data_IF_090225832530
#
_entry.id   IF_090225832530
#
_cell.length_a   1.000
_cell.length_b   1.000
_cell.length_c   1.000
_cell.angle_alpha   90.00
_cell.angle_beta   90.00
_cell.angle_gamma   90.00
#
_symmetry.space_group_name_H-M   'P 1'
#
loop_
_entity.id
_entity.type
_entity.pdbx_description
1 polymer ?
#
# COMPACT_ATOMS: atom_id res chain seq x y z
N UNK A 1 17.13 -2.04 -1.81
CA UNK A 1 16.41 -3.53 -1.09
C UNK A 1 17.18 -5.00 -1.80
N UNK A 2 17.55 -4.90 -3.27
CA UNK A 2 18.13 -6.16 -3.18
C UNK A 2 19.35 -6.49 -2.68
N UNK A 3 19.33 -7.69 -2.22
CA UNK A 3 20.61 -8.53 -1.28
C UNK A 3 20.63 -8.23 -0.13
N UNK A 4 20.07 -6.78 0.84
CA UNK A 4 19.64 -7.17 2.40
C UNK A 4 19.49 -8.42 2.93
N UNK A 5 19.88 -8.63 4.47
CA UNK A 5 19.92 -9.77 4.66
C UNK A 5 18.83 -9.09 5.92
N UNK A 6 18.07 -10.16 6.74
CA UNK A 6 18.11 -10.39 7.98
C UNK A 6 17.07 -8.65 8.27
N UNK A 7 16.29 -8.20 7.51
CA UNK A 7 15.07 -7.49 7.50
C UNK A 7 14.40 -7.64 8.66
N UNK A 8 14.24 -6.73 9.42
CA UNK A 8 13.37 -7.18 10.79
C UNK A 8 11.98 -6.59 10.65
N UNK A 9 11.00 -7.30 11.32
CA UNK A 9 9.68 -7.56 10.94
C UNK A 9 9.21 -7.84 9.48
N UNK A 10 9.18 -9.28 9.06
CA UNK A 10 8.48 -9.37 7.55
C UNK A 10 7.55 -9.83 7.74
N UNK A 11 6.51 -9.95 8.97
CA UNK A 11 5.39 -9.90 8.83
C UNK A 11 4.32 -8.47 9.35
N UNK A 12 5.58 -7.63 8.88
CA UNK A 12 4.64 -6.22 9.41
C UNK A 12 4.12 -5.46 8.01
N UNK A 13 2.46 -5.09 8.45
CA UNK A 13 1.36 -5.01 7.39
C UNK A 13 2.02 -3.56 6.16
N UNK A 14 2.14 -3.46 5.16
CA UNK A 14 2.91 -2.36 4.44
C UNK A 14 1.63 -1.79 3.78
N UNK A 15 1.26 -0.20 4.29
CA UNK A 15 0.55 0.78 3.72
C UNK A 15 0.82 1.66 2.64
N UNK A 16 0.53 1.05 1.71
CA UNK A 16 0.39 2.07 0.05
C UNK A 16 -0.51 2.35 -0.83
N UNK A 17 -0.22 3.37 -1.38
CA UNK A 17 -1.08 3.93 -2.62
C UNK A 17 -0.65 3.94 -3.83
N UNK A 18 -1.06 3.52 -4.89
CA UNK A 18 -0.37 3.62 -6.24
C UNK A 18 -0.81 5.42 -6.53
N UNK A 19 0.20 5.71 -7.37
CA UNK A 19 -0.08 7.57 -7.53
C UNK A 19 -1.29 7.78 -8.58
N UNK A 20 -1.40 6.95 -9.40
CA UNK A 20 -3.13 7.09 -9.77
C UNK A 20 -3.97 7.30 -8.89
N UNK A 21 -4.25 6.51 -8.20
CA UNK A 21 -5.24 6.52 -6.86
C UNK A 21 -5.25 7.88 -6.14
N UNK A 22 -4.29 8.18 -5.82
CA UNK A 22 -3.85 9.58 -5.07
C UNK A 22 -4.67 10.86 -5.92
N UNK A 23 -3.97 10.95 -6.95
CA UNK A 23 -4.35 11.76 -8.29
C UNK A 23 -6.10 11.48 -8.54
N UNK A 24 -6.76 10.80 -8.60
CA UNK A 24 -8.15 10.16 -8.98
C UNK A 24 -8.65 10.56 -7.33
N UNK A 25 -7.98 10.40 -6.26
CA UNK A 25 -9.05 10.54 -4.98
C UNK A 25 -9.07 12.51 -4.80
N UNK A 26 -7.48 12.99 -4.99
CA UNK A 26 -7.82 14.35 -5.08
C UNK A 26 -9.03 15.24 -6.20
N UNK A 27 -9.09 14.57 -7.11
CA UNK A 27 -9.96 15.61 -8.29
C UNK A 27 -10.88 14.74 -7.55
N UNK A 28 -11.69 13.42 -7.05
CA UNK A 28 -13.00 13.14 -6.80
C UNK A 28 -13.37 14.07 -5.64
N UNK A 29 -12.51 14.51 -4.13
CA UNK A 29 -12.33 15.23 -3.19
C UNK A 29 -13.06 16.93 -4.01
N UNK A 30 -12.27 17.30 -4.74
CA UNK A 30 -12.66 18.50 -5.76
C UNK A 30 -14.06 18.39 -6.23
N UNK A 31 -14.59 17.37 -7.09
CA UNK A 31 -15.90 16.95 -7.59
C UNK A 31 -16.61 17.46 -7.21
N UNK A 32 -16.86 16.31 -5.83
CA UNK A 32 -17.88 16.44 -4.73
C UNK A 32 -17.91 17.44 -3.71
N UNK A 33 -17.18 18.43 -3.73
CA UNK A 33 -16.99 19.66 -2.98
C UNK A 33 -16.71 19.08 -1.44
N UNK A 34 -16.17 18.31 -1.39
CA UNK A 34 -16.05 17.30 -0.01
C UNK A 34 -15.02 18.52 0.66
N UNK A 35 -15.53 19.27 2.42
CA UNK A 35 -14.53 20.22 2.84
C UNK A 35 -14.69 19.86 4.37
N UNK A 36 -13.99 19.94 5.14
CA UNK A 36 -13.42 19.47 6.72
C UNK A 36 -13.24 18.31 6.89
N UNK A 37 -13.03 17.28 6.05
CA UNK A 37 -12.88 16.01 6.26
C UNK A 37 -11.80 15.15 6.06
N UNK A 38 -11.08 14.46 6.93
CA UNK A 38 -9.77 13.60 6.78
C UNK A 38 -9.96 12.43 6.52
N UNK A 39 -9.81 12.03 5.19
CA UNK A 39 -9.58 11.02 4.59
C UNK A 39 -8.34 10.28 4.49
N UNK A 40 -8.64 9.00 4.21
CA UNK A 40 -7.39 8.04 4.08
C UNK A 40 -7.27 7.59 3.09
N UNK A 41 -6.29 8.14 1.81
CA UNK A 41 -6.24 7.53 1.01
C UNK A 41 -5.01 6.29 0.46
N UNK A 42 -5.19 5.37 1.31
CA UNK A 42 -4.53 3.97 0.81
C UNK A 42 -5.02 2.50 0.82
N UNK A 43 -4.45 2.36 -0.64
CA UNK A 43 -4.85 0.58 -0.84
C UNK A 43 -5.85 -0.28 -0.05
N UNK A 44 -6.76 -0.77 0.16
CA UNK A 44 -7.09 -1.48 0.86
C UNK A 44 -6.36 -3.21 1.45
N UNK A 45 -5.67 -3.39 0.53
CA UNK A 45 -4.77 -4.60 0.88
C UNK A 45 -3.77 -4.11 1.58
N UNK A 46 -3.45 -4.75 2.62
CA UNK A 46 -2.46 -4.69 3.26
C UNK A 46 -1.19 -6.01 3.33
N UNK A 47 -0.55 -6.41 2.17
CA UNK A 47 0.89 -7.24 2.30
C UNK A 47 1.73 -6.97 3.08
N UNK A 48 2.25 -8.04 3.32
CA UNK A 48 3.51 -7.70 4.75
C UNK A 48 4.25 -7.55 3.54
N UNK A 49 5.89 -6.81 4.88
CA UNK A 49 6.91 -6.55 4.28
C UNK A 49 7.49 -7.18 3.22
N UNK A 50 7.31 -8.85 3.50
CA UNK A 50 8.23 -9.70 2.83
C UNK A 50 7.66 -10.06 1.47
N UNK A 51 6.39 -10.11 1.23
CA UNK A 51 5.34 -10.22 0.21
C UNK A 51 6.26 -8.79 -0.71
N UNK A 52 5.77 -7.52 -0.12
CA UNK A 52 5.99 -6.60 -1.16
C UNK A 52 7.31 -6.91 -2.01
N UNK A 53 8.52 -6.51 -0.70
CA UNK A 53 9.80 -6.51 -1.27
C UNK A 53 10.63 -7.57 -1.79
N UNK A 54 9.82 -8.86 -1.66
CA UNK A 54 10.26 -10.15 -2.72
C UNK A 54 9.35 -9.93 -4.12
N UNK A 55 7.86 -9.64 -4.39
CA UNK A 55 7.49 -9.28 -5.40
C UNK A 55 8.20 -8.15 -6.06
N UNK A 56 8.98 -7.21 -5.33
CA UNK A 56 9.20 -6.04 -6.12
C UNK A 56 10.47 -6.13 -6.74
N UNK A 57 11.47 -7.46 -5.74
CA UNK A 57 12.94 -7.85 -6.39
C UNK A 57 12.86 -8.80 -7.23
N UNK A 58 11.85 -9.74 -7.47
CA UNK A 58 11.37 -10.47 -8.77
C UNK A 58 11.17 -9.86 -9.81
N UNK A 59 10.02 -8.85 -9.99
CA UNK A 59 9.84 -7.79 -10.86
C UNK A 59 11.10 -7.12 -11.73
N UNK A 60 12.32 -6.95 -10.71
CA UNK A 60 12.96 -6.12 -11.17
C UNK A 60 14.73 -7.03 -11.55
N UNK A 61 14.15 -7.99 -11.55
CA UNK A 61 15.30 -9.54 -11.91
C UNK A 61 16.32 -9.16 -10.64
N UNK A 62 16.57 -8.29 -9.45
CA UNK A 62 17.31 -8.15 -8.25
C UNK A 62 17.13 -9.45 -7.23
N UNK A 63 18.55 -9.41 -7.03
CA UNK A 63 18.32 -10.18 -5.81
C UNK A 63 17.28 -9.99 -4.49
N UNK A 64 16.61 -11.19 -4.29
CA UNK A 64 15.80 -11.35 -2.85
C UNK A 64 16.39 -10.93 -1.85
N UNK A 65 16.12 -9.97 -0.86
CA UNK A 65 16.10 -10.24 0.38
C UNK A 65 15.70 -11.03 1.15
N UNK A 66 16.09 -11.21 2.86
CA UNK A 66 15.81 -12.40 3.75
C UNK A 66 15.65 -11.21 4.75
N UNK A 67 14.03 -12.03 5.40
CA UNK A 67 13.77 -11.54 6.66
C UNK A 67 13.85 -12.21 7.75
N UNK A 68 13.41 -11.65 9.23
CA UNK A 68 13.11 -12.00 9.96
C UNK A 68 11.83 -11.66 10.90
N UNK A 69 10.93 -12.67 11.19
CA UNK A 69 9.52 -12.60 11.40
C UNK A 69 9.31 -11.72 12.68
N UNK A 70 8.16 -11.07 12.60
CA UNK A 70 7.33 -10.60 13.35
C UNK A 70 6.71 -9.13 12.98
N UNK A 71 6.10 -8.04 13.84
CA UNK A 71 5.57 -6.53 13.82
C UNK A 71 4.85 -7.10 13.00
N UNK A 72 3.94 -8.35 12.83
CA UNK A 72 2.27 -8.31 12.54
C UNK A 72 0.92 -7.47 13.29
N UNK A 73 1.74 -6.88 13.98
CA UNK A 73 0.97 -5.95 15.17
C UNK A 73 1.06 -4.08 14.74
N UNK A 74 1.87 -4.19 13.49
CA UNK A 74 1.68 -3.45 13.19
C UNK A 74 0.44 -2.52 12.50
N UNK A 75 0.35 -1.12 12.43
CA UNK A 75 -0.95 -0.09 11.94
C UNK A 75 -1.24 -0.79 10.78
N UNK A 76 -2.31 -0.82 10.24
CA UNK A 76 -3.31 -1.12 8.70
C UNK A 76 -3.97 0.33 8.79
N UNK A 77 -3.77 1.18 7.83
CA UNK A 77 -4.64 2.68 7.75
C UNK A 77 -5.94 1.79 6.64
N UNK A 78 -7.09 2.07 7.54
CA UNK A 78 -8.09 2.37 7.19
C UNK A 78 -8.84 3.22 5.74
N UNK A 79 -9.19 3.20 4.98
CA UNK A 79 -9.84 3.87 3.59
C UNK A 79 -11.12 3.55 3.81
N UNK A 80 -12.02 2.89 4.55
CA UNK A 80 -13.58 2.81 4.66
C UNK A 80 -14.11 4.32 4.46
N UNK A 81 -13.53 5.00 5.43
CA UNK A 81 -13.91 6.61 5.00
C UNK A 81 -14.33 6.83 4.09
N UNK A 82 -13.41 6.92 2.65
CA UNK A 82 -13.19 7.33 1.58
C UNK A 82 -14.09 6.38 0.88
N UNK A 83 -13.75 5.04 0.66
CA UNK A 83 -14.84 4.18 -0.01
C UNK A 83 -16.52 3.90 0.55
N UNK A 84 -16.70 4.20 1.46
CA UNK A 84 -17.98 4.45 2.15
C UNK A 84 -18.56 6.05 1.97
N UNK A 85 -17.83 6.73 0.90
CA UNK A 85 -18.40 7.95 0.43
C UNK A 85 -18.90 7.70 -1.18
N UNK A 86 -18.19 6.54 -1.46
CA UNK A 86 -18.07 6.53 -3.11
C UNK A 86 -16.94 6.26 -4.11
N UNK A 87 -15.92 6.30 -3.15
CA UNK A 87 -14.14 6.50 -4.26
C UNK A 87 -14.04 5.13 -4.27
N UNK A 88 -13.69 4.80 -5.81
CA UNK A 88 -13.30 3.19 -6.27
C UNK A 88 -11.70 3.36 -6.25
N UNK A 89 -11.10 2.50 -5.78
CA UNK A 89 -9.48 2.30 -6.26
C UNK A 89 -9.68 1.62 -7.00
N UNK A 90 -8.58 1.68 -8.29
CA UNK A 90 -8.57 0.72 -9.67
C UNK A 90 -7.09 0.52 -9.58
N UNK A 91 -6.41 0.56 -8.39
CA UNK A 91 -4.99 0.27 -8.09
C UNK A 91 -5.27 -0.50 -6.30
N UNK A 92 -6.12 -1.37 -6.61
CA UNK A 92 -7.14 -1.94 -4.79
C UNK A 92 -5.64 -2.69 -3.96
N UNK A 93 -4.47 -3.15 -4.82
CA UNK A 93 -3.22 -4.27 -4.09
C UNK A 93 -2.12 -3.72 -4.59
N UNK A 94 -1.80 -3.50 -3.51
CA UNK A 94 -0.26 -2.96 -3.85
C UNK A 94 0.65 -4.04 -4.28
N UNK A 95 0.58 -5.35 -4.41
CA UNK A 95 1.26 -6.04 -5.33
C UNK A 95 1.26 -6.29 -6.49
N UNK A 96 -0.61 -5.96 -6.91
CA UNK A 96 -0.71 -5.76 -8.54
C UNK A 96 0.20 -4.46 -8.90
N UNK A 97 0.71 -3.69 -8.03
CA UNK A 97 1.31 -2.43 -8.91
C UNK A 97 2.36 -2.72 -10.00
N UNK A 98 2.01 -1.77 -11.43
CA UNK A 98 3.20 -1.96 -12.44
C UNK A 98 4.12 -0.59 -11.89
N UNK A 99 4.96 -1.25 -12.50
CA UNK A 99 6.41 -0.15 -12.76
C UNK A 99 6.13 1.14 -13.35
#
# INVERSE_FOLDING_TARGET
>A
MAGRKDISGGDAPVNLVHREDVIRATEWVIENDLRGEILNVCAPVHPDKQEIYTTITERLEMKKPTFIDGGNDGKQVSSEKLISKGFEFIHSDPLAFSA
#
